data_IF_768384903094
#
_entry.id   IF_768384903094
#
_cell.length_a   1.000
_cell.length_b   1.000
_cell.length_c   1.000
_cell.angle_alpha   90.00
_cell.angle_beta   90.00
_cell.angle_gamma   90.00
#
_symmetry.space_group_name_H-M   'P 1'
#
loop_
_entity.id
_entity.type
_entity.pdbx_description
1 polymer ?
#
# COMPACT_ATOMS: atom_id res chain seq x y z
N UNK A 1 -18.38 9.93 -4.49
CA UNK A 1 -18.12 8.91 -4.08
C UNK A 1 -16.65 9.45 -3.18
N UNK A 2 -17.22 9.65 -1.77
CA UNK A 2 -15.80 9.58 -0.52
C UNK A 2 -15.70 8.71 -0.20
N UNK A 3 -15.92 7.17 -0.16
CA UNK A 3 -15.71 6.48 0.32
C UNK A 3 -14.27 5.06 0.67
N UNK A 4 -13.62 5.56 -0.83
CA UNK A 4 -12.39 4.81 -1.36
C UNK A 4 -11.25 4.87 -0.32
N UNK A 5 -10.63 6.22 0.27
CA UNK A 5 -10.40 7.08 0.74
C UNK A 5 -9.84 6.17 1.90
N UNK A 6 -10.93 6.42 2.57
CA UNK A 6 -11.25 6.82 4.18
C UNK A 6 -11.24 4.77 4.43
N UNK A 7 -11.63 3.81 3.52
CA UNK A 7 -11.98 2.27 3.70
C UNK A 7 -10.30 2.17 3.70
N UNK A 8 -9.39 2.36 2.36
CA UNK A 8 -8.18 2.35 2.63
C UNK A 8 -6.88 2.77 3.35
N UNK A 9 -7.15 3.58 4.37
CA UNK A 9 -6.47 3.97 5.36
C UNK A 9 -7.07 2.94 6.50
N UNK A 10 -8.37 2.23 6.68
CA UNK A 10 -8.49 1.71 7.75
C UNK A 10 -8.30 0.18 7.32
N UNK A 11 -8.16 -0.47 6.26
CA UNK A 11 -7.80 -1.88 5.54
C UNK A 11 -5.94 -1.67 5.68
N UNK A 12 -5.50 -0.91 5.53
CA UNK A 12 -3.70 -0.90 5.55
C UNK A 12 -3.92 -0.77 7.18
N UNK A 13 -4.24 -0.12 7.75
CA UNK A 13 -3.98 0.24 9.79
C UNK A 13 -4.33 -1.92 9.52
N UNK A 14 -5.32 -2.13 9.43
CA UNK A 14 -5.58 -3.63 9.87
C UNK A 14 -4.53 -4.45 9.08
N UNK A 15 -3.93 -4.44 7.84
CA UNK A 15 -2.92 -4.86 7.66
C UNK A 15 -1.38 -4.57 8.22
N UNK A 16 -1.31 -4.14 8.96
CA UNK A 16 -0.20 -3.42 9.39
C UNK A 16 0.90 -4.58 10.32
N UNK A 17 1.18 -5.37 9.61
CA UNK A 17 2.14 -6.78 10.40
C UNK A 17 2.10 -8.05 8.88
N UNK A 18 1.47 -7.95 8.10
CA UNK A 18 1.37 -8.60 6.39
C UNK A 18 1.63 -8.20 5.43
N UNK A 19 2.70 -8.37 4.66
CA UNK A 19 2.61 -7.28 3.19
C UNK A 19 1.87 -8.16 2.26
N UNK A 20 1.87 -9.19 2.05
CA UNK A 20 0.79 -9.23 1.22
C UNK A 20 -0.63 -8.85 1.13
N UNK A 21 -0.99 -8.54 1.95
CA UNK A 21 -2.15 -7.91 3.15
C UNK A 21 -2.12 -6.55 2.88
N UNK A 22 -0.89 -6.02 3.15
CA UNK A 22 -0.99 -4.73 2.72
C UNK A 22 -1.15 -3.95 1.24
N UNK A 23 0.02 -4.81 0.29
CA UNK A 23 -0.15 -5.07 -1.10
C UNK A 23 -2.23 -5.23 -1.40
N UNK A 24 -2.69 -5.99 -0.96
CA UNK A 24 -4.08 -5.97 -1.55
C UNK A 24 -4.57 -4.59 -1.23
N UNK A 25 -4.53 -3.98 -0.46
CA UNK A 25 -5.62 -2.67 0.63
C UNK A 25 -4.39 -1.76 -0.58
N UNK A 26 -3.54 -1.94 -0.81
CA UNK A 26 -3.08 -0.99 -1.84
C UNK A 26 -3.83 -1.02 -3.32
N UNK A 27 -4.31 -1.75 -3.88
CA UNK A 27 -5.14 -2.37 -5.14
C UNK A 27 -6.38 -1.17 -5.23
N UNK A 28 -6.95 -1.28 -4.67
CA UNK A 28 -8.18 -0.26 -5.08
C UNK A 28 -7.71 1.38 -4.59
N UNK A 29 -6.47 1.58 -4.14
CA UNK A 29 -5.85 2.81 -4.26
C UNK A 29 -4.82 3.55 -5.49
N UNK A 30 -4.52 2.59 -5.78
CA UNK A 30 -3.38 2.33 -6.82
C UNK A 30 -3.84 2.14 -8.11
N UNK A 31 -3.22 3.15 -9.34
CA UNK A 31 -3.76 2.50 -10.42
C UNK A 31 -3.03 1.24 -11.12
N UNK A 32 -2.86 0.45 -11.59
CA UNK A 32 -2.58 -1.24 -12.42
C UNK A 32 -1.05 -0.94 -12.62
N UNK A 33 -0.17 0.39 -12.70
CA UNK A 33 0.99 0.44 -13.37
C UNK A 33 1.88 0.66 -11.82
N UNK A 34 1.20 1.94 -11.02
CA UNK A 34 1.52 1.93 -9.92
C UNK A 34 1.52 0.78 -8.79
N UNK A 35 0.60 -0.18 -8.92
CA UNK A 35 0.59 -1.49 -7.64
C UNK A 35 1.71 -2.44 -8.42
N UNK A 36 2.16 -2.60 -9.99
CA UNK A 36 2.87 -3.03 -10.81
C UNK A 36 4.35 -2.77 -10.29
N UNK A 37 4.48 -1.99 -10.00
CA UNK A 37 5.56 -1.02 -9.94
C UNK A 37 5.94 -1.34 -8.28
N UNK A 38 5.36 -1.14 -7.44
CA UNK A 38 5.09 -1.69 -5.81
C UNK A 38 5.71 -2.69 -5.26
N UNK A 39 4.62 -3.36 -6.37
CA UNK A 39 5.09 -5.19 -5.88
C UNK A 39 6.64 -5.79 -6.51
N UNK A 40 6.88 -4.69 -7.59
CA UNK A 40 8.23 -5.03 -8.07
C UNK A 40 9.18 -4.17 -6.98
N UNK A 41 8.85 -3.03 -6.44
CA UNK A 41 9.80 -2.58 -5.29
C UNK A 41 9.81 -3.56 -3.89
N UNK A 42 9.03 -3.82 -3.66
CA UNK A 42 8.40 -4.60 -2.61
C UNK A 42 9.32 -6.13 -2.48
N UNK A 43 9.37 -6.77 -3.66
CA UNK A 43 10.05 -7.94 -3.66
C UNK A 43 11.56 -7.60 -4.19
N UNK A 44 12.15 -6.45 -4.63
CA UNK A 44 13.46 -6.38 -4.58
C UNK A 44 13.90 -6.08 -2.69
N UNK A 45 13.66 -6.19 -1.86
CA UNK A 45 13.85 -5.81 -0.48
C UNK A 45 13.55 -6.83 0.20
N UNK A 46 15.01 -7.18 1.14
CA UNK A 46 14.46 -8.09 1.94
C UNK A 46 14.20 -7.87 3.31
N UNK A 47 13.27 -7.36 3.74
CA UNK A 47 12.93 -7.06 5.29
C UNK A 47 11.43 -6.32 5.57
N UNK A 48 10.98 -6.92 6.14
CA UNK A 48 9.49 -6.65 6.41
C UNK A 48 9.40 -4.64 6.75
N UNK A 49 10.21 -4.32 7.76
CA UNK A 49 10.91 -2.63 7.50
C UNK A 49 10.44 -1.96 6.75
N UNK A 50 11.67 -2.15 5.45
CA UNK A 50 11.57 -1.90 3.87
C UNK A 50 10.77 -1.77 2.97
N UNK A 51 10.18 -2.86 3.09
CA UNK A 51 8.92 -3.50 2.54
C UNK A 51 8.02 -2.13 2.62
N UNK A 52 7.85 -2.23 4.27
CA UNK A 52 6.61 -1.52 4.89
C UNK A 52 6.74 -0.07 4.43
N UNK A 53 8.14 0.30 4.10
CA UNK A 53 8.20 2.02 4.00
C UNK A 53 8.08 2.05 2.50
N UNK A 54 8.20 1.22 1.46
CA UNK A 54 8.44 1.89 0.39
C UNK A 54 6.44 1.65 -0.30
N UNK A 55 5.63 0.53 0.60
CA UNK A 55 4.35 0.70 0.40
C UNK A 55 3.83 1.93 0.84
N UNK A 56 4.05 2.28 2.03
CA UNK A 56 4.27 3.54 2.90
C UNK A 56 3.62 5.12 1.87
N UNK A 57 5.14 5.49 1.44
CA UNK A 57 5.30 6.45 0.29
C UNK A 57 4.48 6.27 -1.58
N UNK A 58 3.95 4.85 -1.60
CA UNK A 58 2.67 5.28 -2.56
C UNK A 58 1.47 5.56 -1.90
N UNK A 59 1.10 4.86 -0.55
CA UNK A 59 -0.30 5.58 -0.50
C UNK A 59 -0.29 6.55 0.75
N UNK A 60 1.16 7.02 1.45
CA UNK A 60 0.92 8.25 2.25
C UNK A 60 0.03 9.49 1.22
N UNK A 61 0.52 9.70 0.47
CA UNK A 61 0.35 10.95 -0.83
C UNK A 61 -0.70 10.95 -1.30
N UNK A 62 -1.84 9.65 -1.15
CA UNK A 62 -3.25 9.26 -1.89
C UNK A 62 -3.95 9.40 -0.62
N UNK A 63 -3.70 9.23 0.72
CA UNK A 63 -4.68 8.99 1.78
C UNK A 63 -4.69 10.84 2.64
N UNK A 64 -3.34 11.29 2.30
CA UNK A 64 -3.62 13.04 3.13
C UNK A 64 -3.95 13.95 2.00
N UNK A 65 -3.91 13.85 0.57
CA UNK A 65 -4.77 14.74 -0.50
C UNK A 65 -5.99 14.13 -0.70
#
# INVERSE_FOLDING_TARGET
>A
MHTNRVKAKVDFKLCMGNIPAMLRATKPVLSDRQYKELCKEVNKVDGYLEQKRIIFSYVDPIIKG
#
